data_IF_478202468699
#
_entry.id   IF_478202468699
#
_cell.length_a   1.000
_cell.length_b   1.000
_cell.length_c   1.000
_cell.angle_alpha   90.00
_cell.angle_beta   90.00
_cell.angle_gamma   90.00
#
_symmetry.space_group_name_H-M   'P 1'
#
loop_
_entity.id
_entity.type
_entity.pdbx_description
1 polymer ?
#
# COMPACT_ATOMS: atom_id res chain seq x y z
N UNK A 1 -62.54 -50.13 -24.50
CA UNK A 1 -62.13 -48.18 -24.70
C UNK A 1 -60.89 -48.70 -23.88
N UNK A 2 -59.53 -47.55 -24.59
CA UNK A 2 -58.01 -48.30 -24.29
C UNK A 2 -57.73 -47.71 -22.60
N UNK A 3 -57.02 -48.46 -22.23
CA UNK A 3 -56.15 -48.38 -20.80
C UNK A 3 -54.86 -47.22 -20.74
N UNK A 4 -55.23 -45.96 -19.79
CA UNK A 4 -53.84 -45.02 -19.82
C UNK A 4 -52.83 -45.54 -19.32
N UNK A 5 -51.70 -45.49 -19.72
CA UNK A 5 -50.04 -45.76 -19.13
C UNK A 5 -49.75 -44.72 -18.68
N UNK A 6 -48.85 -44.08 -17.82
CA UNK A 6 -48.40 -43.84 -17.14
C UNK A 6 -46.70 -43.79 -17.90
N UNK A 7 -46.46 -42.48 -18.97
CA UNK A 7 -44.96 -42.82 -18.85
C UNK A 7 -44.39 -41.54 -17.78
N UNK A 8 -43.33 -41.88 -17.00
CA UNK A 8 -42.90 -42.37 -15.95
C UNK A 8 -41.60 -41.13 -16.68
N UNK A 9 -41.52 -39.27 -16.87
CA UNK A 9 -39.92 -39.05 -17.22
C UNK A 9 -39.37 -38.73 -16.08
N UNK A 10 -38.60 -39.94 -16.01
CA UNK A 10 -37.11 -39.74 -14.97
C UNK A 10 -36.06 -38.26 -15.42
N UNK A 11 -36.12 -37.31 -15.11
CA UNK A 11 -34.98 -36.13 -15.37
C UNK A 11 -33.85 -36.68 -14.38
N UNK A 12 -32.91 -36.69 -15.41
CA UNK A 12 -31.88 -37.19 -14.72
C UNK A 12 -31.02 -36.05 -14.93
N UNK A 13 -30.88 -35.36 -13.34
CA UNK A 13 -29.67 -34.18 -12.84
C UNK A 13 -28.40 -34.56 -12.68
N UNK A 14 -27.76 -34.38 -14.17
CA UNK A 14 -26.45 -34.42 -13.71
C UNK A 14 -25.98 -33.47 -12.91
N UNK A 15 -25.88 -33.41 -11.74
CA UNK A 15 -24.54 -32.87 -11.10
C UNK A 15 -23.36 -32.49 -10.84
N UNK A 16 -23.12 -31.56 -12.35
CA UNK A 16 -21.79 -31.48 -12.47
C UNK A 16 -20.93 -31.08 -11.29
N UNK A 17 -20.19 -31.58 -10.47
CA UNK A 17 -19.46 -30.91 -9.22
C UNK A 17 -18.52 -30.20 -9.79
N UNK A 18 -18.72 -29.03 -9.99
CA UNK A 18 -17.77 -27.92 -10.48
C UNK A 18 -16.77 -28.04 -9.58
N UNK A 19 -15.74 -28.43 -9.58
CA UNK A 19 -14.36 -28.27 -9.02
C UNK A 19 -13.85 -26.96 -9.04
N UNK A 20 -14.47 -25.87 -7.88
CA UNK A 20 -13.93 -24.14 -7.25
C UNK A 20 -12.17 -24.65 -7.56
N UNK A 21 -11.65 -24.33 -8.41
CA UNK A 21 -10.16 -24.56 -8.61
C UNK A 21 -9.96 -23.26 -7.90
N UNK A 22 -8.91 -23.99 -6.67
CA UNK A 22 -8.41 -22.78 -5.54
C UNK A 22 -7.78 -22.10 -6.47
N UNK A 23 -7.44 -20.29 -6.66
CA UNK A 23 -6.44 -19.72 -7.09
C UNK A 23 -5.56 -20.12 -6.55
N UNK A 24 -4.20 -20.37 -7.01
CA UNK A 24 -2.51 -20.09 -6.28
C UNK A 24 -2.66 -19.00 -5.10
N UNK A 25 -1.92 -19.20 -4.13
CA UNK A 25 -1.36 -18.81 -3.13
C UNK A 25 -0.68 -17.36 -4.22
N UNK A 26 -1.31 -16.07 -3.61
CA UNK A 26 -0.26 -14.85 -4.09
C UNK A 26 0.81 -14.41 -3.25
N UNK A 27 1.52 -13.66 -3.09
CA UNK A 27 2.53 -13.15 -2.22
C UNK A 27 2.75 -11.69 -3.03
N UNK A 28 3.04 -10.40 -2.19
CA UNK A 28 3.56 -9.19 -2.50
C UNK A 28 4.55 -8.99 -1.96
N UNK A 29 5.96 -8.39 -2.60
CA UNK A 29 6.65 -7.67 -1.81
C UNK A 29 7.03 -6.28 -1.73
N UNK A 30 7.21 -6.09 -0.81
CA UNK A 30 8.00 -4.45 -0.77
C UNK A 30 9.31 -4.01 -0.26
N UNK A 31 9.98 -3.29 -0.78
CA UNK A 31 11.16 -2.76 0.05
C UNK A 31 11.01 -1.69 0.14
N UNK A 32 11.76 -1.61 1.41
CA UNK A 32 11.62 -0.45 2.24
C UNK A 32 13.14 0.75 2.35
N UNK A 33 13.03 1.92 2.97
CA UNK A 33 14.29 2.81 2.97
C UNK A 33 14.79 3.02 1.96
N UNK A 34 14.21 2.96 0.82
CA UNK A 34 14.21 3.99 -0.38
C UNK A 34 14.89 5.46 -0.60
N UNK A 35 15.35 6.18 -0.53
CA UNK A 35 15.53 7.70 -0.35
C UNK A 35 16.73 8.25 -0.37
N UNK A 36 17.65 7.93 0.92
CA UNK A 36 19.12 8.08 0.96
C UNK A 36 20.14 7.69 0.23
N UNK A 37 20.37 6.38 -0.21
CA UNK A 37 21.36 6.43 -1.22
C UNK A 37 20.89 5.58 -2.61
N UNK A 38 20.79 6.44 -3.23
CA UNK A 38 20.65 6.68 -4.76
C UNK A 38 21.54 5.35 -5.46
N UNK A 39 22.43 4.44 -5.48
CA UNK A 39 23.04 3.75 -6.15
C UNK A 39 22.88 2.32 -5.47
N UNK A 40 22.00 2.44 -4.39
CA UNK A 40 21.95 1.10 -3.73
C UNK A 40 19.92 1.41 -4.11
N UNK A 41 19.35 2.49 -4.07
CA UNK A 41 17.67 2.51 -4.84
C UNK A 41 18.13 2.12 -5.90
N UNK A 42 18.66 2.60 -7.30
CA UNK A 42 18.64 2.15 -8.48
C UNK A 42 18.81 0.28 -8.57
N UNK A 43 20.03 -0.03 -8.11
CA UNK A 43 20.16 -1.44 -7.60
C UNK A 43 19.01 -2.07 -7.58
N UNK A 44 18.59 -1.98 -6.24
CA UNK A 44 17.06 -2.58 -5.98
C UNK A 44 15.84 -2.36 -6.65
N UNK A 45 15.87 -1.27 -7.20
CA UNK A 45 14.62 -1.10 -8.75
C UNK A 45 15.30 -2.22 -10.16
N UNK A 46 16.45 -2.11 -10.20
CA UNK A 46 16.72 -3.54 -11.23
C UNK A 46 16.36 -5.15 -10.72
N UNK A 47 15.82 -4.90 -9.29
CA UNK A 47 15.33 -6.60 -9.49
C UNK A 47 14.30 -7.14 -10.42
N UNK A 48 14.54 -8.07 -10.99
CA UNK A 48 13.55 -8.88 -11.69
C UNK A 48 12.14 -9.07 -11.07
N UNK A 49 10.75 -8.57 -11.59
CA UNK A 49 9.80 -8.90 -11.45
C UNK A 49 8.80 -8.09 -10.88
N UNK A 50 8.02 -7.88 -10.20
CA UNK A 50 7.21 -7.48 -9.64
C UNK A 50 7.40 -7.13 -7.96
N UNK A 51 8.10 -6.18 -7.96
CA UNK A 51 8.71 -6.12 -6.82
C UNK A 51 8.58 -4.65 -6.56
N UNK A 52 7.46 -4.39 -5.56
CA UNK A 52 6.86 -3.00 -4.98
C UNK A 52 7.97 -2.01 -3.76
N UNK A 53 8.30 -0.75 -4.56
CA UNK A 53 8.96 0.06 -3.19
C UNK A 53 8.40 0.95 -2.78
N UNK A 54 8.76 1.35 -1.18
CA UNK A 54 8.43 2.12 -0.61
C UNK A 54 9.54 3.36 -0.28
N UNK A 55 9.35 4.02 -0.85
CA UNK A 55 10.54 5.23 -0.44
C UNK A 55 10.02 6.44 -0.14
N UNK A 56 11.05 6.86 0.57
CA UNK A 56 10.80 8.32 2.09
C UNK A 56 11.13 9.31 1.64
N UNK A 57 10.27 10.52 2.11
CA UNK A 57 9.55 11.71 1.37
C UNK A 57 11.03 12.31 1.64
N UNK A 58 10.93 13.47 1.12
CA UNK A 58 12.11 14.78 1.72
C UNK A 58 13.26 14.28 1.62
N UNK A 59 13.51 12.75 1.44
CA UNK A 59 15.37 12.83 0.90
C UNK A 59 15.67 13.03 0.03
N UNK A 60 17.14 12.86 -0.45
CA UNK A 60 17.47 13.77 -1.61
C UNK A 60 17.27 12.85 -2.77
N UNK A 61 17.26 11.48 -2.40
CA UNK A 61 16.75 10.72 -4.07
C UNK A 61 15.12 10.22 -3.97
N UNK A 62 14.13 10.48 -2.92
CA UNK A 62 13.14 10.46 -2.89
C UNK A 62 12.05 10.71 -4.60
N UNK A 63 11.99 12.11 -5.22
CA UNK A 63 11.27 11.65 -6.39
C UNK A 63 12.30 10.92 -7.50
N UNK A 64 13.53 11.48 -7.46
CA UNK A 64 14.10 10.54 -8.49
C UNK A 64 13.65 9.10 -8.52
N UNK A 65 14.35 8.75 -7.65
CA UNK A 65 13.99 7.12 -7.14
C UNK A 65 12.65 6.52 -7.48
N UNK A 66 11.14 7.75 -7.06
CA UNK A 66 10.11 7.28 -7.14
C UNK A 66 9.86 6.98 -8.81
N UNK A 67 10.13 8.56 -9.58
CA UNK A 67 10.41 8.07 -10.95
C UNK A 67 10.93 6.89 -12.01
N UNK A 68 12.17 6.73 -10.87
CA UNK A 68 12.84 5.58 -11.84
C UNK A 68 11.96 4.50 -11.67
N UNK A 69 11.66 4.05 -10.40
CA UNK A 69 10.72 2.82 -10.37
C UNK A 69 9.36 3.14 -10.94
N UNK A 70 8.70 4.00 -11.00
CA UNK A 70 7.71 4.15 -12.12
C UNK A 70 7.95 3.75 -13.50
N UNK A 71 8.96 4.31 -14.05
CA UNK A 71 9.99 4.64 -15.38
C UNK A 71 10.13 2.69 -15.63
N UNK A 72 10.35 2.25 -14.70
CA UNK A 72 10.86 0.81 -14.48
C UNK A 72 9.23 -0.25 -14.53
N UNK A 73 8.09 0.41 -14.73
CA UNK A 73 7.13 -0.33 -13.92
C UNK A 73 6.96 -1.04 -12.79
N UNK A 74 7.26 -0.67 -11.77
CA UNK A 74 6.80 -0.65 -10.17
C UNK A 74 6.71 0.23 -9.38
N UNK A 75 5.33 -0.90 -8.87
CA UNK A 75 4.77 0.01 -7.92
C UNK A 75 5.73 1.02 -6.96
N UNK A 76 4.67 2.12 -6.57
CA UNK A 76 5.63 2.92 -5.47
C UNK A 76 4.70 3.19 -4.58
N UNK A 77 5.42 3.05 -3.45
CA UNK A 77 4.62 3.88 -2.04
C UNK A 77 5.03 4.46 -1.23
N UNK A 78 4.70 5.74 -0.50
CA UNK A 78 5.13 6.58 0.23
C UNK A 78 5.84 5.60 1.72
N UNK A 79 6.72 5.71 1.84
CA UNK A 79 7.37 4.91 3.11
C UNK A 79 7.38 6.64 4.40
N UNK A 80 6.73 6.68 4.57
CA UNK A 80 5.89 7.85 5.80
C UNK A 80 6.45 7.72 7.16
N UNK A 81 7.60 8.64 7.75
CA UNK A 81 7.79 8.98 8.83
C UNK A 81 6.99 8.87 9.94
N UNK A 82 6.61 7.55 10.82
CA UNK A 82 6.08 8.16 12.04
C UNK A 82 6.31 8.06 13.21
N UNK A 83 5.81 9.01 14.56
CA UNK A 83 6.64 8.98 15.50
C UNK A 83 6.04 7.29 16.16
N UNK A 84 7.61 7.16 16.38
CA UNK A 84 7.55 5.68 17.13
C UNK A 84 6.89 5.31 19.03
N UNK A 85 7.39 6.21 19.26
CA UNK A 85 7.39 6.88 20.96
C UNK A 85 7.59 8.00 21.58
N UNK A 86 7.44 8.77 22.80
CA UNK A 86 6.77 9.92 23.25
C UNK A 86 7.73 10.73 23.04
N UNK A 87 9.09 9.90 23.63
CA UNK A 87 10.30 10.71 23.54
C UNK A 87 11.11 10.65 22.59
N UNK A 88 10.82 10.34 21.25
CA UNK A 88 11.50 10.08 19.78
C UNK A 88 11.13 11.26 18.88
N UNK A 89 12.33 11.39 18.50
CA UNK A 89 12.66 12.64 17.54
C UNK A 89 12.68 11.86 16.26
N UNK A 90 11.88 12.45 15.25
CA UNK A 90 11.45 11.69 14.10
C UNK A 90 12.58 12.79 13.28
N UNK A 91 13.57 11.80 13.09
CA UNK A 91 15.04 12.74 12.70
C UNK A 91 15.06 12.33 10.72
N UNK A 92 14.24 11.64 9.99
CA UNK A 92 13.63 11.84 8.55
C UNK A 92 12.47 13.26 8.65
N UNK A 93 13.03 13.44 7.12
CA UNK A 93 11.95 14.59 6.80
C UNK A 93 10.78 14.52 6.47
N UNK A 94 9.89 15.50 6.54
CA UNK A 94 7.90 15.09 6.81
C UNK A 94 7.43 14.00 7.27
N UNK A 95 8.48 13.78 8.62
CA UNK A 95 7.22 12.75 9.48
C UNK A 95 6.58 13.07 10.13
N UNK A 96 5.11 12.37 10.68
CA UNK A 96 4.00 12.95 11.24
C UNK A 96 4.33 12.56 12.54
N UNK A 97 3.58 13.77 13.65
CA UNK A 97 4.37 13.57 15.16
C UNK A 97 3.03 13.66 15.54
N UNK A 98 2.29 13.39 17.10
CA UNK A 98 0.94 13.87 17.66
C UNK A 98 1.61 15.22 18.51
N UNK A 99 2.52 15.54 18.55
CA UNK A 99 2.98 16.83 18.77
C UNK A 99 2.08 17.94 18.14
N UNK A 100 2.07 17.84 16.24
CA UNK A 100 1.16 18.56 15.29
C UNK A 100 0.07 19.36 15.79
N UNK A 101 -0.80 20.04 15.19
CA UNK A 101 -1.54 20.29 14.95
C UNK A 101 -2.52 19.51 13.85
N UNK A 102 -3.80 19.30 13.40
CA UNK A 102 -4.36 18.86 12.41
C UNK A 102 -3.80 19.32 10.66
N UNK A 103 -3.80 21.17 10.82
CA UNK A 103 -3.56 21.43 9.89
C UNK A 103 -1.78 20.83 9.76
N UNK A 104 -0.87 20.82 10.43
CA UNK A 104 0.77 20.79 10.46
C UNK A 104 0.64 19.30 9.95
N UNK A 105 -0.76 18.36 10.26
CA UNK A 105 -0.38 17.16 10.01
C UNK A 105 -0.68 16.89 8.59
N UNK A 106 -1.61 17.37 8.30
CA UNK A 106 -2.44 17.17 6.70
C UNK A 106 -1.39 17.66 5.82
N UNK A 107 -0.75 19.11 6.07
CA UNK A 107 0.07 20.01 5.06
C UNK A 107 1.18 19.34 4.54
N UNK A 108 2.02 18.80 6.44
CA UNK A 108 3.11 17.51 6.42
C UNK A 108 2.89 16.51 5.50
N UNK A 109 1.61 15.81 5.37
CA UNK A 109 1.69 14.86 4.30
C UNK A 109 1.52 14.71 3.34
N UNK A 110 0.65 15.81 2.82
CA UNK A 110 0.78 16.78 1.20
C UNK A 110 1.71 16.80 1.03
N UNK A 111 2.62 16.87 1.48
CA UNK A 111 3.92 17.70 1.63
C UNK A 111 5.43 16.40 1.03
N UNK A 112 4.65 15.41 1.73
CA UNK A 112 5.43 13.63 1.94
C UNK A 112 4.74 13.58 0.52
N UNK A 113 3.62 13.21 0.08
CA UNK A 113 3.02 12.65 -1.02
C UNK A 113 3.48 13.15 -2.14
N UNK A 114 3.74 14.56 -2.19
CA UNK A 114 4.68 15.23 -3.40
C UNK A 114 5.84 15.38 -3.87
N UNK A 115 6.30 14.77 -2.47
CA UNK A 115 8.19 14.63 -2.99
C UNK A 115 8.31 13.45 -3.51
N UNK A 116 7.13 12.33 -3.24
CA UNK A 116 7.40 10.59 -4.05
C UNK A 116 6.39 10.78 -4.61
N UNK A 117 6.57 11.06 -6.21
CA UNK A 117 5.72 11.12 -7.21
C UNK A 117 5.50 9.56 -7.77
N UNK A 118 3.93 9.68 -7.94
CA UNK A 118 3.41 7.99 -8.66
C UNK A 118 3.16 7.16 -7.71
N UNK A 119 3.06 7.69 -6.07
CA UNK A 119 2.54 7.13 -5.47
C UNK A 119 1.03 6.34 -4.95
N UNK A 120 1.08 4.88 -5.19
CA UNK A 120 -0.06 4.44 -4.85
C UNK A 120 -0.58 3.92 -3.60
N UNK A 121 0.08 4.00 -2.75
CA UNK A 121 -0.08 3.85 -1.21
C UNK A 121 0.73 4.09 -0.11
N UNK A 122 0.50 4.28 1.12
CA UNK A 122 0.93 4.60 2.13
C UNK A 122 1.44 3.17 3.11
N UNK A 123 3.07 3.22 3.53
CA UNK A 123 3.35 2.34 4.27
C UNK A 123 4.37 3.03 5.35
N UNK A 124 4.05 2.97 6.61
CA UNK A 124 4.97 3.06 7.52
C UNK A 124 6.47 3.01 7.75
N UNK A 125 7.14 4.46 7.83
CA UNK A 125 8.32 4.05 8.52
C UNK A 125 8.56 4.00 10.05
N UNK A 126 8.68 2.91 10.67
CA UNK A 126 8.38 3.07 12.07
C UNK A 126 7.17 3.64 12.80
N UNK A 127 6.70 4.26 13.33
CA UNK A 127 5.22 4.70 13.82
C UNK A 127 4.54 3.83 15.12
N UNK A 128 5.26 2.87 15.48
CA UNK A 128 4.59 2.30 16.58
C UNK A 128 3.65 2.97 17.57
N UNK A 129 4.05 4.60 17.94
CA UNK A 129 3.26 5.09 18.85
C UNK A 129 1.89 5.92 17.86
N UNK A 130 2.20 6.18 17.05
CA UNK A 130 1.01 7.22 16.03
C UNK A 130 0.12 5.83 15.84
N UNK A 131 0.41 5.20 15.24
CA UNK A 131 -0.50 4.21 14.66
C UNK A 131 -1.39 3.44 15.69
N UNK A 132 -0.76 3.12 17.17
CA UNK A 132 -1.98 2.82 18.40
C UNK A 132 -2.51 3.84 18.65
N UNK A 133 -2.22 5.45 18.57
CA UNK A 133 -3.01 6.41 18.87
C UNK A 133 -4.27 6.96 17.72
N UNK A 134 -5.53 6.41 18.73
CA UNK A 134 -6.82 6.49 17.86
C UNK A 134 -7.01 8.08 16.87
N UNK A 135 -6.82 9.03 17.52
CA UNK A 135 -7.26 10.01 17.12
C UNK A 135 -6.17 10.84 15.88
N UNK A 136 -4.43 10.36 16.04
CA UNK A 136 -3.76 10.77 14.61
C UNK A 136 -3.81 9.54 14.11
N UNK A 137 -4.06 7.89 14.39
CA UNK A 137 -4.30 7.51 13.07
C UNK A 137 -5.40 7.82 12.43
N UNK A 138 -6.75 7.78 12.95
CA UNK A 138 -7.54 8.74 12.23
C UNK A 138 -7.40 9.50 11.09
N UNK A 139 -6.64 10.24 11.69
CA UNK A 139 -6.40 11.79 10.91
C UNK A 139 -4.97 11.38 9.58
N UNK A 140 -4.41 10.30 9.61
CA UNK A 140 -3.98 9.73 8.81
C UNK A 140 -4.80 9.04 7.91
N UNK A 141 -5.39 8.06 8.25
CA UNK A 141 -6.49 7.50 7.65
C UNK A 141 -7.61 8.76 6.59
N UNK A 142 -8.07 9.59 7.17
CA UNK A 142 -8.15 10.81 6.58
C UNK A 142 -8.00 11.37 5.13
N UNK A 143 -6.40 11.50 5.69
CA UNK A 143 -5.64 12.28 4.62
C UNK A 143 -5.54 11.02 3.65
N UNK A 144 -5.10 9.69 3.74
CA UNK A 144 -4.85 8.70 2.61
C UNK A 144 -6.42 8.54 1.94
N UNK A 145 -7.29 8.89 2.50
CA UNK A 145 -8.96 8.12 1.66
C UNK A 145 -9.04 9.86 1.11
N UNK A 146 -8.24 10.66 1.09
CA UNK A 146 -9.03 11.88 0.37
C UNK A 146 -8.43 11.73 -0.89
N UNK A 147 -7.20 10.60 -0.88
CA UNK A 147 -6.87 10.77 -2.21
C UNK A 147 -7.25 9.46 -2.76
N UNK A 148 -8.07 9.53 -4.17
CA UNK A 148 -8.51 8.32 -4.74
C UNK A 148 -7.86 7.06 -4.54
N UNK A 149 -6.74 6.90 -4.63
CA UNK A 149 -5.80 5.83 -5.50
C UNK A 149 -4.53 5.40 -4.30
N UNK A 150 -5.00 6.20 -2.97
CA UNK A 150 -3.95 5.77 -2.00
C UNK A 150 -4.64 3.94 -1.20
N UNK A 151 -3.92 3.49 -0.99
CA UNK A 151 -4.51 2.17 0.17
C UNK A 151 -3.02 2.63 1.33
N UNK A 152 -3.36 1.74 2.17
CA UNK A 152 -2.37 2.17 3.70
C UNK A 152 -2.13 0.60 4.30
N UNK A 153 -0.56 0.38 3.86
CA UNK A 153 -0.20 -0.85 4.44
C UNK A 153 0.22 -1.36 6.15
#
# INVERSE_FOLDING_TARGET
MSVLRPFAITALLMLTSGSVASSPPRIAIIIDDLGYQLDAGQRAIELPGPVSFAVLPGTPGASALAMLAFDRGKEVLLHLPLQAGSDDTIEDPLGLSLYMSREEFGDTFERALISVPHAIGVNSHRGSLLTRHPGHMRWLMEEIHAHEDLFFV
#
